data_IF_587563819218
#
_entry.id   IF_587563819218
#
_cell.length_a   1.000
_cell.length_b   1.000
_cell.length_c   1.000
_cell.angle_alpha   90.00
_cell.angle_beta   90.00
_cell.angle_gamma   90.00
#
_symmetry.space_group_name_H-M   'P 1'
#
loop_
_entity.id
_entity.type
_entity.pdbx_description
1 polymer ?
#
# COMPACT_ATOMS: atom_id res chain seq x y z
N UNK A 1 -4.66 9.14 -13.34
CA UNK A 1 -3.97 9.18 -12.35
C UNK A 1 -2.56 8.84 -12.02
N UNK A 2 -2.14 7.61 -12.32
CA UNK A 2 -0.73 7.15 -12.66
C UNK A 2 0.08 7.91 -13.06
N UNK A 3 -0.28 7.88 -14.40
CA UNK A 3 1.03 9.17 -15.55
C UNK A 3 0.97 10.30 -14.55
N UNK A 4 -0.07 10.99 -14.42
CA UNK A 4 -0.26 12.19 -13.87
C UNK A 4 0.86 12.61 -12.51
N UNK A 5 0.97 11.52 -11.70
CA UNK A 5 1.39 11.65 -10.93
C UNK A 5 3.22 11.05 -11.15
N UNK A 6 3.17 10.35 -11.86
CA UNK A 6 4.59 10.36 -12.47
C UNK A 6 5.19 11.51 -12.89
N UNK A 7 4.18 12.29 -13.80
CA UNK A 7 4.76 12.97 -14.47
C UNK A 7 5.33 14.75 -13.31
N UNK A 8 4.05 14.60 -12.22
CA UNK A 8 4.55 16.03 -11.00
C UNK A 8 6.17 15.56 -10.35
N UNK A 9 5.78 14.14 -10.15
CA UNK A 9 6.89 13.59 -9.53
C UNK A 9 8.25 13.87 -10.25
N UNK A 10 8.44 13.47 -11.67
CA UNK A 10 9.68 13.83 -12.72
C UNK A 10 10.00 14.82 -12.54
N UNK A 11 8.78 16.41 -12.41
CA UNK A 11 9.29 17.63 -12.65
C UNK A 11 10.44 17.65 -11.55
N UNK A 12 11.01 16.91 -10.12
CA UNK A 12 11.52 17.20 -8.90
C UNK A 12 12.65 16.06 -9.26
N UNK A 13 13.81 16.21 -10.18
CA UNK A 13 14.66 14.97 -9.88
C UNK A 13 15.75 15.20 -9.21
N UNK A 14 15.76 16.20 -8.77
CA UNK A 14 17.23 16.58 -7.69
C UNK A 14 17.20 16.01 -6.38
N UNK A 15 16.42 14.90 -5.69
CA UNK A 15 16.21 14.30 -4.41
C UNK A 15 15.92 12.74 -5.02
N UNK A 16 16.39 11.97 -3.64
CA UNK A 16 16.04 10.85 -3.72
C UNK A 16 14.56 10.16 -3.07
N UNK A 17 14.38 9.21 -3.95
CA UNK A 17 12.98 8.82 -4.04
C UNK A 17 12.67 8.24 -3.29
N UNK A 18 11.43 8.05 -2.18
CA UNK A 18 11.07 6.72 -1.51
C UNK A 18 9.69 7.28 -1.18
N UNK A 19 8.70 6.17 -1.75
CA UNK A 19 7.20 5.73 -1.71
C UNK A 19 6.79 5.08 0.16
N UNK A 20 6.27 5.54 0.76
CA UNK A 20 5.26 4.63 1.15
C UNK A 20 3.79 5.02 0.91
N UNK A 21 2.97 3.73 1.12
CA UNK A 21 1.63 3.56 0.95
C UNK A 21 1.08 2.63 1.68
N UNK A 22 -0.15 2.47 2.21
CA UNK A 22 -0.65 1.98 2.81
C UNK A 22 -2.67 1.40 2.27
N UNK A 23 -2.72 0.16 2.24
CA UNK A 23 -3.45 -0.30 1.62
C UNK A 23 -3.85 -0.01 -0.14
N UNK A 24 -5.00 0.45 -0.55
CA UNK A 24 -4.64 1.32 -1.81
C UNK A 24 -3.66 2.09 -2.51
N UNK A 25 -3.39 2.60 -1.15
CA UNK A 25 -2.15 3.74 -1.46
C UNK A 25 -0.79 3.29 -1.68
N UNK A 26 -0.58 1.16 -1.33
CA UNK A 26 0.36 0.72 -1.52
C UNK A 26 0.35 0.45 -3.27
N UNK A 27 -0.88 0.22 -3.58
CA UNK A 27 -0.91 -0.47 -4.53
C UNK A 27 -0.29 0.98 -5.86
N UNK A 28 -1.14 1.97 -5.18
CA UNK A 28 -0.81 3.47 -6.03
C UNK A 28 0.79 3.65 -6.23
N UNK A 29 1.54 3.49 -4.84
CA UNK A 29 2.81 3.75 -4.45
C UNK A 29 3.38 2.80 -5.61
N UNK A 30 3.21 1.49 -5.74
CA UNK A 30 3.46 0.43 -6.91
C UNK A 30 3.60 0.41 -8.28
N UNK A 31 2.57 1.06 -8.78
CA UNK A 31 2.32 1.64 -10.04
C UNK A 31 3.27 2.61 -10.15
N UNK A 32 2.88 4.21 -9.12
CA UNK A 32 3.39 5.09 -9.63
C UNK A 32 4.72 4.85 -9.61
N UNK A 33 5.86 3.97 -9.10
CA UNK A 33 6.88 3.59 -8.83
C UNK A 33 7.33 2.96 -10.39
N UNK A 34 6.30 1.65 -10.57
CA UNK A 34 6.52 1.16 -12.29
C UNK A 34 7.11 2.04 -13.11
N UNK A 35 5.78 3.31 -13.20
CA UNK A 35 6.00 3.97 -14.22
C UNK A 35 7.14 4.91 -14.10
N UNK A 36 7.42 5.45 -12.84
CA UNK A 36 8.84 6.25 -12.89
C UNK A 36 10.14 5.32 -13.41
N UNK A 37 9.90 4.30 -13.30
CA UNK A 37 11.19 3.26 -13.37
C UNK A 37 11.03 3.29 -15.03
N UNK A 38 10.13 3.46 -15.83
CA UNK A 38 10.15 3.22 -17.33
C UNK A 38 11.03 4.39 -17.79
N UNK A 39 10.98 5.24 -16.74
CA UNK A 39 11.31 6.82 -17.57
C UNK A 39 12.40 6.96 -16.83
N UNK A 40 13.32 6.21 -16.43
CA UNK A 40 14.62 5.75 -15.75
C UNK A 40 14.62 6.83 -14.84
N UNK A 41 13.35 6.85 -13.88
CA UNK A 41 13.61 7.41 -12.39
C UNK A 41 12.95 6.55 -11.49
N UNK A 42 13.42 5.13 -11.34
CA UNK A 42 13.10 4.93 -10.09
C UNK A 42 13.26 4.88 -8.65
N UNK A 43 12.43 4.63 -7.79
CA UNK A 43 12.58 5.00 -6.51
C UNK A 43 14.08 4.25 -5.53
N UNK A 44 14.41 5.03 -4.98
CA UNK A 44 15.77 4.08 -4.32
C UNK A 44 15.01 3.46 -3.08
N UNK A 45 13.32 3.81 -2.45
CA UNK A 45 13.16 2.79 -1.76
C UNK A 45 11.18 2.85 -1.96
N UNK A 46 10.98 1.41 -1.61
CA UNK A 46 9.74 1.37 -1.63
C UNK A 46 9.13 0.51 0.21
N UNK A 47 7.94 0.98 0.38
CA UNK A 47 7.49 0.85 1.78
C UNK A 47 6.23 0.92 2.03
N UNK A 48 5.54 -0.12 1.68
CA UNK A 48 4.37 -0.66 1.12
C UNK A 48 3.75 -1.20 2.51
N UNK A 49 2.30 -0.86 3.05
CA UNK A 49 1.43 -1.44 3.59
C UNK A 49 0.48 -2.39 3.77
N UNK A 50 -0.07 -3.23 4.19
CA UNK A 50 -1.40 -4.01 4.39
C UNK A 50 -1.88 -3.62 3.24
N UNK A 51 -1.25 -4.42 2.08
CA UNK A 51 -1.71 -4.50 0.04
C UNK A 51 -1.49 -6.01 0.38
N UNK A 52 -2.39 -6.88 -0.10
CA UNK A 52 -1.91 -7.56 -0.85
C UNK A 52 -1.03 -7.59 -2.17
N UNK A 53 0.24 -8.31 -2.67
CA UNK A 53 0.90 -8.39 -4.00
C UNK A 53 -0.16 -7.87 -5.29
N UNK A 54 0.55 -7.21 -5.91
CA UNK A 54 -0.18 -7.43 -7.02
C UNK A 54 -1.02 -7.90 -8.04
N UNK A 55 -0.41 -9.04 -8.39
CA UNK A 55 -0.96 -10.36 -8.95
C UNK A 55 -1.84 -11.31 -8.19
N UNK A 56 -2.15 -10.91 -7.17
CA UNK A 56 -3.07 -11.46 -6.19
C UNK A 56 -4.77 -11.25 -6.49
N UNK A 57 -4.63 -9.79 -7.13
CA UNK A 57 -6.07 -8.43 -7.41
C UNK A 57 -6.59 -9.45 -7.75
N UNK A 58 -6.35 -10.42 -9.36
CA UNK A 58 -7.25 -10.69 -9.98
C UNK A 58 -7.47 -12.14 -9.84
N UNK A 59 -6.84 -12.85 -9.01
CA UNK A 59 -8.06 -13.65 -8.25
C UNK A 59 -8.33 -13.45 -6.87
N UNK A 60 -8.29 -12.23 -6.49
CA UNK A 60 -9.27 -11.64 -5.23
C UNK A 60 -10.45 -11.09 -5.52
N UNK A 61 -10.52 -10.27 -6.98
CA UNK A 61 -11.27 -10.08 -7.85
C UNK A 61 -12.99 -11.17 -8.05
N UNK A 62 -14.14 -11.28 -6.47
CA UNK A 62 -14.84 -11.99 -7.40
C UNK A 62 -16.22 -10.67 -7.08
N UNK A 63 -17.12 -10.86 -8.06
CA UNK A 63 -18.05 -9.71 -8.21
C UNK A 63 -19.16 -9.46 -6.87
N UNK A 64 -19.42 -10.76 -6.84
CA UNK A 64 -20.68 -11.46 -5.52
C UNK A 64 -19.51 -11.06 -4.04
N UNK A 65 -18.43 -10.14 -4.13
CA UNK A 65 -17.60 -10.49 -2.59
C UNK A 65 -18.08 -8.47 -2.24
N UNK A 66 -18.28 -7.76 -3.15
CA UNK A 66 -18.13 -6.09 -3.30
C UNK A 66 -18.45 -5.86 -2.48
N UNK A 67 -19.84 -5.67 -2.06
CA UNK A 67 -20.94 -5.49 -1.45
C UNK A 67 -20.54 -6.04 0.30
N UNK A 68 -20.35 -7.01 -0.06
CA UNK A 68 -19.94 -7.87 1.56
C UNK A 68 -18.19 -7.10 1.98
N UNK A 69 -17.42 -7.06 1.27
CA UNK A 69 -15.95 -6.66 1.15
C UNK A 69 -16.74 -4.88 1.67
N UNK A 70 -17.24 -4.48 1.11
CA UNK A 70 -17.61 -2.83 1.77
C UNK A 70 -18.37 -2.93 2.65
N UNK A 71 -19.25 -3.63 3.16
CA UNK A 71 -19.67 -3.61 4.37
C UNK A 71 -18.90 -4.33 5.43
N UNK A 72 -18.09 -5.42 5.15
CA UNK A 72 -16.91 -5.55 5.99
C UNK A 72 -16.29 -4.56 6.42
N UNK A 73 -15.27 -3.86 5.32
CA UNK A 73 -14.59 -2.84 5.39
C UNK A 73 -15.54 -1.57 6.45
N UNK A 74 -16.41 -1.35 6.37
CA UNK A 74 -17.33 -0.13 7.18
C UNK A 74 -17.82 -0.61 8.24
N UNK A 75 -18.09 -1.63 8.41
CA UNK A 75 -18.07 -2.34 9.89
C UNK A 75 -17.25 -2.06 11.16
N UNK A 76 -16.10 -2.46 10.31
CA UNK A 76 -14.55 -2.48 10.83
C UNK A 76 -14.12 -0.95 11.08
N UNK A 77 -13.90 0.22 10.29
CA UNK A 77 -14.09 1.71 10.35
C UNK A 77 -15.05 1.44 11.77
N UNK A 78 -16.17 1.22 12.03
CA UNK A 78 -16.79 1.81 12.84
C UNK A 78 -16.67 0.73 13.94
N UNK A 79 -16.40 -0.26 14.20
CA UNK A 79 -15.77 -0.88 15.75
C UNK A 79 -14.32 -0.41 16.02
N UNK A 80 -13.69 -0.45 15.34
CA UNK A 80 -11.78 -0.52 15.29
C UNK A 80 -11.65 1.45 15.49
N UNK A 81 -12.29 1.90 14.51
CA UNK A 81 -12.08 3.76 14.82
C UNK A 81 -13.20 4.45 15.45
N UNK A 82 -14.12 4.13 15.40
CA UNK A 82 -15.35 4.34 16.35
C UNK A 82 -15.69 5.17 15.64
N UNK A 83 -15.63 5.39 14.13
CA UNK A 83 -16.34 6.31 13.26
C UNK A 83 -17.92 6.25 13.70
N UNK A 84 -18.41 6.92 13.90
CA UNK A 84 -20.06 7.40 13.99
C UNK A 84 -20.31 8.28 12.27
N UNK A 85 -21.67 7.48 12.04
CA UNK A 85 -22.51 8.30 11.07
C UNK A 85 -22.26 9.72 11.09
N UNK A 86 -21.77 10.23 9.88
CA UNK A 86 -21.50 12.26 9.96
C UNK A 86 -20.83 11.96 8.55
N UNK A 87 -21.26 13.57 7.87
CA UNK A 87 -20.29 13.70 7.15
C UNK A 87 -18.93 13.14 6.65
N UNK A 88 -18.01 13.08 7.62
CA UNK A 88 -16.66 12.12 7.77
C UNK A 88 -16.86 11.12 6.94
N UNK A 89 -17.88 10.28 7.96
CA UNK A 89 -17.74 8.75 7.41
C UNK A 89 -18.45 8.70 6.12
N UNK A 90 -19.45 9.01 5.56
CA UNK A 90 -20.00 9.01 4.22
C UNK A 90 -18.94 9.69 3.31
N UNK A 91 -17.94 10.37 4.01
CA UNK A 91 -16.68 10.76 2.44
C UNK A 91 -15.60 9.22 2.60
N UNK A 92 -15.56 8.64 3.73
CA UNK A 92 -14.74 7.86 3.83
C UNK A 92 -15.45 6.62 2.87
N UNK A 93 -16.99 6.04 3.14
CA UNK A 93 -17.67 5.93 2.54
C UNK A 93 -17.36 5.77 0.96
N UNK A 94 -17.34 7.50 0.41
CA UNK A 94 -17.76 7.76 -1.03
C UNK A 94 -16.17 7.27 -1.27
N UNK A 95 -14.81 7.48 -1.08
CA UNK A 95 -13.99 7.00 -0.95
C UNK A 95 -13.49 5.49 -1.09
N UNK A 96 -13.68 4.74 -0.27
CA UNK A 96 -14.22 3.66 -0.05
C UNK A 96 -14.38 2.58 -1.58
N UNK A 97 -15.55 3.09 -1.85
CA UNK A 97 -16.56 3.05 -3.06
C UNK A 97 -15.64 3.05 -4.65
N UNK A 98 -14.83 4.10 -4.50
CA UNK A 98 -14.06 4.67 -5.52
C UNK A 98 -12.54 3.97 -5.52
N UNK A 99 -12.19 3.01 -4.31
CA UNK A 99 -10.90 1.88 -4.14
C UNK A 99 -11.29 0.96 -4.71
N UNK A 100 -12.42 0.58 -4.16
CA UNK A 100 -13.44 -1.18 -4.71
C UNK A 100 -13.29 -0.70 -6.33
N UNK A 101 -13.81 0.40 -6.43
CA UNK A 101 -13.65 0.53 -8.03
C UNK A 101 -12.77 0.43 -8.98
N UNK A 102 -11.75 0.48 -8.25
CA UNK A 102 -9.95 0.40 -8.61
C UNK A 102 -9.15 -0.90 -7.94
N UNK A 103 -9.92 -1.46 -6.97
CA UNK A 103 -9.20 -2.91 -6.93
C UNK A 103 -10.23 -3.37 -7.80
N UNK A 104 -11.37 -3.84 -8.25
CA UNK A 104 -11.88 -4.25 -9.05
C UNK A 104 -11.50 -3.99 -10.77
N UNK A 105 -11.38 -3.06 -10.74
CA UNK A 105 -10.96 -2.64 -12.45
C UNK A 105 -9.42 -3.33 -12.85
N UNK A 106 -8.21 -3.08 -11.92
CA UNK A 106 -6.94 -3.29 -11.57
C UNK A 106 -6.77 -4.43 -12.65
N UNK A 107 -5.78 -4.46 -13.04
CA UNK A 107 -5.21 -5.72 -13.78
C UNK A 107 -4.17 -5.82 -14.00
N UNK A 108 -3.19 -6.65 -13.22
CA UNK A 108 -1.67 -6.79 -13.14
C UNK A 108 -1.41 -7.29 -14.25
N UNK A 109 0.18 -6.07 -15.00
CA UNK A 109 0.70 -6.58 -15.74
C UNK A 109 2.06 -6.96 -15.12
N UNK A 110 3.01 -8.36 -15.81
CA UNK A 110 4.00 -8.95 -15.31
C UNK A 110 5.01 -7.94 -15.55
N UNK A 111 6.15 -7.52 -14.50
CA UNK A 111 7.13 -6.58 -15.57
C UNK A 111 8.73 -6.85 -14.32
N UNK A 112 9.58 -6.95 -14.64
CA UNK A 112 10.97 -7.05 -13.97
C UNK A 112 10.72 -5.87 -12.39
N UNK A 113 11.00 -7.16 -11.32
CA UNK A 113 11.32 -6.21 -9.86
C UNK A 113 11.85 -5.21 -9.66
N UNK A 114 11.97 -4.40 -9.01
CA UNK A 114 12.38 -3.45 -8.61
C UNK A 114 14.01 -3.45 -8.18
N UNK A 115 14.74 -2.31 -8.70
CA UNK A 115 16.11 -2.46 -8.34
C UNK A 115 16.17 -2.22 -7.20
N UNK A 116 15.57 -1.59 -6.05
CA UNK A 116 15.38 -0.97 -4.88
C UNK A 116 14.82 -2.11 -3.91
N UNK A 117 15.24 -1.50 -2.53
CA UNK A 117 14.87 -2.30 -1.21
C UNK A 117 13.48 -1.73 -1.12
N UNK A 118 12.45 -3.16 -0.71
CA UNK A 118 11.34 -3.25 -0.54
C UNK A 118 10.76 -3.58 0.93
N UNK A 119 10.55 -2.77 1.52
CA UNK A 119 9.92 -3.14 2.95
C UNK A 119 8.24 -3.15 3.14
N UNK A 120 7.96 -4.32 3.82
CA UNK A 120 6.56 -4.67 3.95
C UNK A 120 5.73 -4.63 4.94
N UNK A 121 4.86 -3.31 5.49
CA UNK A 121 4.55 -3.79 6.79
C UNK A 121 3.18 -4.08 7.26
N UNK A 122 2.77 -4.75 7.84
CA UNK A 122 1.18 -5.14 8.12
C UNK A 122 0.94 -5.33 9.93
N UNK A 123 -0.55 -5.52 10.12
CA UNK A 123 -0.61 -5.68 11.56
C UNK A 123 -0.86 -7.61 11.14
N UNK A 124 -0.57 -7.60 12.69
CA UNK A 124 -0.74 -9.27 12.74
C UNK A 124 -2.48 -9.90 12.96
N UNK A 125 -2.97 -9.02 13.34
CA UNK A 125 -4.48 -9.32 13.51
C UNK A 125 -5.39 -8.65 12.78
N UNK A 126 -4.69 -8.27 11.21
CA UNK A 126 -5.34 -7.87 10.06
C UNK A 126 -6.33 -8.70 9.18
N UNK A 127 -7.63 -8.56 9.24
CA UNK A 127 -8.40 -9.57 8.56
C UNK A 127 -8.32 -9.39 7.31
N UNK A 128 -7.93 -8.84 6.48
CA UNK A 128 -7.66 -8.85 4.76
C UNK A 128 -6.90 -8.81 4.72
N UNK A 129 -5.42 -8.91 4.86
CA UNK A 129 -4.35 -9.64 4.51
C UNK A 129 -3.43 -9.79 5.42
N UNK A 130 -2.96 -11.20 5.39
CA UNK A 130 -2.26 -12.08 6.57
C UNK A 130 -0.58 -11.70 6.14
N UNK A 131 0.07 -11.95 6.79
CA UNK A 131 1.53 -12.04 6.96
C UNK A 131 2.05 -13.42 5.64
N UNK A 132 1.38 -14.24 5.29
CA UNK A 132 1.41 -14.88 4.50
C UNK A 132 1.40 -14.26 3.10
N UNK A 133 0.32 -13.32 2.77
CA UNK A 133 -0.22 -13.08 1.51
C UNK A 133 0.95 -11.65 1.46
N UNK A 134 1.28 -11.09 2.32
CA UNK A 134 2.30 -10.04 2.60
C UNK A 134 3.74 -10.38 2.17
N UNK A 135 4.16 -11.92 2.25
CA UNK A 135 5.20 -12.56 1.89
C UNK A 135 5.76 -13.03 0.20
N UNK A 136 4.37 -12.17 -0.23
CA UNK A 136 4.29 -12.64 -2.14
C UNK A 136 5.27 -11.44 -2.49
N UNK A 137 4.94 -10.40 -1.80
CA UNK A 137 6.04 -9.08 -2.06
C UNK A 137 7.23 -9.31 -2.55
N UNK A 138 7.65 -10.18 -1.80
CA UNK A 138 9.43 -10.76 -2.10
C UNK A 138 9.77 -10.91 -3.29
N UNK A 139 8.92 -10.70 -4.29
CA UNK A 139 8.59 -11.43 -6.05
C UNK A 139 8.89 -10.29 -6.61
N UNK A 140 8.42 -8.75 -5.69
CA UNK A 140 8.92 -7.56 -6.73
C UNK A 140 9.76 -6.50 -6.44
N UNK A 141 11.09 -7.33 -5.84
CA UNK A 141 12.29 -6.66 -5.82
C UNK A 141 13.29 -7.86 -5.81
N UNK A 142 14.12 -7.37 -6.42
CA UNK A 142 15.71 -7.98 -6.72
C UNK A 142 16.46 -7.76 -5.89
N UNK A 143 16.43 -6.92 -4.79
CA UNK A 143 17.10 -6.46 -3.49
C UNK A 143 16.73 -6.77 -2.34
N UNK A 144 17.26 -5.86 -1.08
CA UNK A 144 16.77 -6.24 0.13
C UNK A 144 15.15 -6.29 0.13
N UNK A 145 14.40 -7.17 0.51
CA UNK A 145 13.32 -7.83 1.12
C UNK A 145 13.25 -7.56 2.60
N UNK A 146 12.16 -6.61 2.89
CA UNK A 146 11.93 -7.00 4.93
C UNK A 146 10.32 -7.01 4.51
N UNK A 147 9.61 -7.92 5.71
CA UNK A 147 8.20 -8.01 5.87
C UNK A 147 8.43 -7.78 7.56
N UNK A 148 7.49 -6.97 8.09
CA UNK A 148 7.77 -6.67 9.62
C UNK A 148 6.33 -6.62 9.80
N UNK A 149 5.75 -7.56 11.19
CA UNK A 149 4.49 -7.68 11.32
C UNK A 149 4.31 -6.90 12.85
N UNK A 150 3.24 -6.06 12.62
CA UNK A 150 3.04 -4.66 14.22
C UNK A 150 1.86 -5.61 15.23
N UNK A 151 1.96 -5.16 15.84
CA UNK A 151 0.28 -5.50 17.37
C UNK A 151 -0.77 -4.78 16.40
N UNK A 152 -2.28 -5.18 16.17
CA UNK A 152 -3.08 -4.51 15.50
C UNK A 152 -3.66 -5.49 14.37
N UNK A 153 -4.42 -4.27 13.76
CA UNK A 153 -5.06 -4.71 12.78
C UNK A 153 -4.79 -4.32 11.57
N UNK A 154 -5.45 -3.81 10.20
CA UNK A 154 -5.38 -3.45 8.95
C UNK A 154 -4.77 -1.78 9.26
N UNK A 155 -5.29 -1.02 10.50
CA UNK A 155 -4.92 0.06 10.59
C UNK A 155 -4.02 0.47 11.68
N UNK A 156 -3.10 -0.96 12.26
CA UNK A 156 -2.37 -1.03 13.26
C UNK A 156 -1.15 0.42 13.77
N UNK A 157 -1.09 1.27 12.85
CA UNK A 157 -0.20 2.28 13.50
C UNK A 157 -1.17 3.90 13.84
N UNK A 158 -2.68 2.97 13.65
CA UNK A 158 -3.80 4.73 13.73
C UNK A 158 -3.68 4.84 15.36
N UNK A 159 -3.76 4.48 16.36
CA UNK A 159 -3.56 4.39 17.63
C UNK A 159 -2.41 4.99 17.93
N UNK A 160 -1.51 4.16 16.96
CA UNK A 160 0.29 4.58 17.52
C UNK A 160 0.94 4.26 16.49
N UNK A 161 1.46 5.64 16.16
CA UNK A 161 2.46 5.69 14.63
C UNK A 161 3.69 5.34 15.20
N UNK A 162 4.07 5.66 16.17
CA UNK A 162 5.62 5.86 16.64
C UNK A 162 6.34 4.63 16.19
N UNK A 163 6.10 3.34 16.44
CA UNK A 163 6.63 2.02 16.03
C UNK A 163 7.23 1.92 14.41
N UNK A 164 5.93 2.26 13.88
CA UNK A 164 6.17 2.26 12.11
C UNK A 164 6.78 3.59 12.06
N UNK A 165 6.65 4.84 12.55
CA UNK A 165 7.68 5.92 11.98
C UNK A 165 9.39 5.60 12.25
N UNK A 166 9.16 4.83 13.86
CA UNK A 166 10.32 4.44 13.76
C UNK A 166 11.25 3.27 12.75
N UNK A 167 10.58 2.84 12.73
CA UNK A 167 10.76 1.50 11.03
C UNK A 167 11.11 2.16 9.97
N UNK A 168 10.03 3.36 9.49
CA UNK A 168 10.53 3.92 8.06
C UNK A 168 12.08 4.44 8.14
N UNK A 169 11.63 5.48 9.82
CA UNK A 169 13.20 6.43 9.76
C UNK A 169 14.23 5.40 9.65
N UNK A 170 14.62 4.50 10.28
CA UNK A 170 15.59 3.73 10.60
C UNK A 170 15.87 2.96 8.94
N UNK A 171 14.69 2.64 8.53
CA UNK A 171 14.74 2.10 7.06
C UNK A 171 15.53 3.12 5.99
N UNK A 172 15.08 4.58 6.09
CA UNK A 172 15.59 5.82 5.13
C UNK A 172 17.19 5.90 5.43
N UNK A 173 17.69 5.93 6.81
CA UNK A 173 18.84 6.06 7.30
C UNK A 173 19.76 4.85 6.85
N UNK A 174 19.56 3.37 6.66
CA UNK A 174 20.00 2.33 6.58
C UNK A 174 20.01 2.87 4.90
N UNK A 175 19.45 3.36 3.94
CA UNK A 175 19.58 3.32 2.57
C UNK A 175 19.64 4.78 2.00
N UNK A 176 20.25 5.76 2.71
CA UNK A 176 21.30 6.92 3.06
C UNK A 176 19.79 7.89 2.36
N UNK A 177 19.03 7.81 2.66
CA UNK A 177 17.72 8.65 2.42
C UNK A 177 17.63 9.86 3.40
N UNK A 178 18.12 10.01 4.34
CA UNK A 178 17.86 10.45 5.34
C UNK A 178 19.85 11.09 6.29
#
# INVERSE_FOLDING_TARGET
MIEALAETISQNRELPLAFFGHSMGALLAFEVARTLCQRDLCPHQLLLASCPPPHLFDQMQNDNHNEELLAQFLAFLRSELGMQPGAEYQRYVTLMQYDLKLWNTYRYQPASPFPCPLTIYGGADDPFVDAQLLAGWHAYTRNAFKLEMYAGNHFFFYLNAQPLLQAITSSLEENKLL
#
